data_IF_781535185621
#
_entry.id   IF_781535185621
#
_cell.length_a   1.000
_cell.length_b   1.000
_cell.length_c   1.000
_cell.angle_alpha   90.00
_cell.angle_beta   90.00
_cell.angle_gamma   90.00
#
_symmetry.space_group_name_H-M   'P 1'
#
loop_
_entity.id
_entity.type
_entity.pdbx_description
1 polymer ?
#
# COMPACT_ATOMS: atom_id res chain seq x y z
N UNK A 1 -10.88 3.50 -25.26
CA UNK A 1 -10.59 2.46 -24.13
C UNK A 1 -9.86 3.51 -23.30
N UNK A 2 -10.31 3.43 -21.99
CA UNK A 2 -9.18 4.53 -20.71
C UNK A 2 -8.08 3.09 -20.51
N UNK A 3 -7.34 3.71 -20.59
CA UNK A 3 -5.99 3.14 -19.56
C UNK A 3 -5.14 4.50 -18.91
N UNK A 4 -4.66 3.93 -17.75
CA UNK A 4 -4.38 4.72 -17.19
C UNK A 4 -3.85 4.22 -15.57
N UNK A 5 -3.06 5.38 -14.61
CA UNK A 5 -2.20 4.38 -13.35
C UNK A 5 -3.35 5.64 -12.41
N UNK A 6 -3.00 5.30 -10.86
CA UNK A 6 -3.51 6.26 -10.13
C UNK A 6 -2.01 5.42 -8.59
N UNK A 7 -1.86 6.41 -8.49
CA UNK A 7 -1.17 5.97 -7.01
C UNK A 7 -1.27 7.04 -5.59
N UNK A 8 -1.30 5.86 -4.20
CA UNK A 8 -1.49 7.16 -2.99
C UNK A 8 0.09 7.03 -1.87
N UNK A 9 0.12 8.06 -1.38
CA UNK A 9 0.86 7.96 -0.36
C UNK A 9 0.36 7.39 1.07
N UNK A 10 -0.43 7.22 1.25
CA UNK A 10 -1.56 6.51 2.20
C UNK A 10 -2.48 7.89 3.09
N UNK A 11 -3.54 7.35 3.71
CA UNK A 11 -3.85 8.14 4.64
C UNK A 11 -3.39 8.75 5.75
N UNK A 12 -2.83 10.29 5.82
CA UNK A 12 -2.31 11.03 6.54
C UNK A 12 -0.74 11.80 5.63
N UNK A 13 -1.12 11.44 4.37
CA UNK A 13 -0.06 11.94 3.38
C UNK A 13 -0.09 13.26 3.26
N UNK A 14 0.75 13.98 3.05
CA UNK A 14 0.53 15.53 2.78
C UNK A 14 1.00 15.78 1.09
N UNK A 15 0.60 16.65 1.17
CA UNK A 15 0.78 17.17 -0.38
C UNK A 15 2.30 17.66 -0.51
N UNK A 16 3.02 17.57 0.46
CA UNK A 16 4.70 18.12 0.28
C UNK A 16 4.93 16.41 -0.57
N UNK A 17 4.42 15.61 -0.41
CA UNK A 17 5.19 14.07 -0.74
C UNK A 17 4.67 14.47 -2.17
N UNK A 18 3.62 15.14 -3.00
CA UNK A 18 3.20 15.02 -4.46
C UNK A 18 4.09 14.61 -5.65
N UNK A 19 5.49 15.62 -5.59
CA UNK A 19 6.28 15.34 -6.58
C UNK A 19 6.99 13.70 -6.38
N UNK A 20 6.72 12.85 -5.33
CA UNK A 20 7.33 11.11 -5.11
C UNK A 20 6.35 10.65 -5.89
N UNK A 21 4.83 11.01 -5.54
CA UNK A 21 3.64 10.31 -6.28
C UNK A 21 3.57 10.72 -7.77
N UNK A 22 3.84 11.51 -8.33
CA UNK A 22 4.08 12.11 -9.90
C UNK A 22 4.75 11.62 -10.38
N UNK A 23 6.54 11.56 -9.79
CA UNK A 23 7.45 10.14 -10.51
C UNK A 23 7.23 9.01 -10.70
N UNK A 24 6.23 8.25 -9.22
CA UNK A 24 5.63 7.02 -9.36
C UNK A 24 4.99 6.62 -10.79
N UNK A 25 3.70 7.51 -10.62
CA UNK A 25 2.92 8.18 -11.34
C UNK A 25 2.95 7.70 -13.11
N UNK A 26 4.45 8.45 -13.22
CA UNK A 26 4.71 8.87 -14.64
C UNK A 26 5.47 8.05 -15.22
N UNK A 27 6.10 7.11 -14.12
CA UNK A 27 7.22 5.86 -14.43
C UNK A 27 6.36 4.62 -14.59
N UNK A 28 4.78 4.49 -14.07
CA UNK A 28 4.31 3.47 -14.15
C UNK A 28 3.41 3.90 -15.62
N UNK A 29 2.31 5.13 -15.83
CA UNK A 29 2.19 5.48 -17.16
C UNK A 29 3.39 5.30 -17.93
N UNK A 30 4.72 5.40 -18.44
CA UNK A 30 5.54 4.89 -18.96
C UNK A 30 5.71 3.44 -19.86
N UNK A 31 5.17 3.10 -18.97
CA UNK A 31 4.85 1.12 -19.55
C UNK A 31 3.70 1.10 -19.99
N UNK A 32 2.52 1.86 -19.63
CA UNK A 32 1.56 1.49 -20.03
C UNK A 32 1.42 2.10 -21.49
N UNK A 33 1.77 3.38 -21.40
CA UNK A 33 2.25 4.15 -22.94
C UNK A 33 2.61 3.14 -23.59
N UNK A 34 3.71 2.93 -23.46
CA UNK A 34 4.63 1.39 -24.32
C UNK A 34 4.23 0.32 -24.49
N UNK A 35 3.07 -0.20 -24.67
CA UNK A 35 2.17 -1.20 -24.70
C UNK A 35 2.61 -2.46 -23.72
N UNK A 36 3.22 -1.71 -22.19
CA UNK A 36 3.65 -3.16 -21.72
C UNK A 36 2.25 -3.18 -20.06
N UNK A 37 2.09 -4.07 -19.56
CA UNK A 37 0.64 -4.52 -19.08
C UNK A 37 0.70 -3.69 -17.39
N UNK A 38 -0.58 -4.08 -17.10
CA UNK A 38 -0.66 -3.27 -15.97
C UNK A 38 0.08 -3.54 -14.96
N UNK A 39 0.24 -4.70 -14.59
CA UNK A 39 0.95 -5.44 -13.30
C UNK A 39 2.30 -4.99 -13.19
N UNK A 40 3.43 -4.79 -14.65
CA UNK A 40 4.60 -4.47 -14.46
C UNK A 40 4.18 -2.63 -14.05
N UNK A 41 3.11 -2.00 -14.81
CA UNK A 41 3.24 -0.26 -14.44
C UNK A 41 3.12 -0.62 -12.99
N UNK A 42 2.07 -1.40 -12.28
CA UNK A 42 1.93 -1.03 -10.73
C UNK A 42 2.92 -1.36 -10.01
N UNK A 43 4.05 -2.36 -10.23
CA UNK A 43 4.99 -2.35 -9.62
C UNK A 43 6.18 -1.37 -9.78
N UNK A 44 6.43 -0.87 -10.83
CA UNK A 44 7.71 -0.08 -11.06
C UNK A 44 7.09 1.33 -10.26
N UNK A 45 5.82 1.48 -10.47
CA UNK A 45 4.90 2.78 -9.73
C UNK A 45 5.41 2.73 -7.77
N UNK A 46 4.93 1.46 -7.46
CA UNK A 46 5.54 1.18 -6.19
C UNK A 46 6.61 1.05 -5.88
N UNK A 47 7.49 0.35 -6.61
CA UNK A 47 9.04 0.52 -6.28
C UNK A 47 9.53 2.03 -6.24
N UNK A 48 8.98 2.90 -7.02
CA UNK A 48 9.78 4.26 -7.07
C UNK A 48 9.20 4.76 -5.54
N UNK A 49 8.09 4.48 -5.46
CA UNK A 49 7.98 4.74 -3.89
C UNK A 49 8.42 4.27 -2.64
N UNK A 50 8.59 2.89 -2.51
CA UNK A 50 9.35 2.28 -1.91
C UNK A 50 11.19 2.75 -2.12
N UNK A 51 11.65 3.29 -2.89
CA UNK A 51 12.81 3.95 -3.24
C UNK A 51 13.06 5.08 -2.52
N UNK A 52 11.98 6.01 -2.44
CA UNK A 52 11.98 7.02 -1.97
C UNK A 52 11.26 7.38 -0.64
N UNK A 53 12.53 7.44 0.59
CA UNK A 53 12.71 6.87 1.79
C UNK A 53 11.56 7.76 2.24
N UNK A 54 10.92 8.89 1.98
CA UNK A 54 9.99 10.06 2.79
C UNK A 54 8.39 8.72 2.61
N UNK A 55 8.18 7.97 1.88
CA UNK A 55 7.06 7.26 2.35
C UNK A 55 7.56 6.25 3.11
N UNK A 56 6.83 5.18 3.90
CA UNK A 56 6.76 4.30 4.83
C UNK A 56 6.26 2.84 3.97
N UNK A 57 7.48 2.64 2.72
CA UNK A 57 7.42 1.72 2.31
C UNK A 57 8.70 1.72 1.85
N UNK A 58 9.33 0.07 1.52
CA UNK A 58 11.03 -0.01 1.37
C UNK A 58 12.00 0.72 2.28
N UNK A 59 12.68 1.49 1.61
CA UNK A 59 13.50 2.72 2.05
C UNK A 59 13.21 3.31 3.60
N UNK A 60 12.09 3.82 3.44
CA UNK A 60 11.90 4.56 4.72
C UNK A 60 10.68 3.91 5.48
N UNK A 61 10.62 2.58 5.80
CA UNK A 61 10.05 1.44 6.64
C UNK A 61 10.12 2.02 8.00
N UNK A 62 9.36 2.14 8.52
CA UNK A 62 9.29 2.45 10.18
C UNK A 62 9.58 1.26 10.69
N UNK A 63 10.26 1.56 11.77
CA UNK A 63 10.66 0.12 12.73
C UNK A 63 9.69 -0.11 13.81
N UNK A 64 9.59 -1.46 14.01
CA UNK A 64 8.66 -2.22 15.12
C UNK A 64 9.23 -1.25 16.92
N UNK A 65 8.25 -2.17 17.65
CA UNK A 65 8.47 -1.47 19.29
C UNK A 65 10.13 -1.46 19.72
N UNK A 66 10.44 -2.62 19.21
CA UNK A 66 11.99 -2.93 19.39
C UNK A 66 12.86 -2.04 19.23
N UNK A 67 12.60 -1.01 18.80
CA UNK A 67 13.38 0.13 17.85
C UNK A 67 14.73 -0.37 16.90
N UNK A 68 14.45 -1.66 16.45
CA UNK A 68 15.85 -2.42 15.71
C UNK A 68 15.42 -3.19 14.57
N UNK A 69 14.17 -3.82 14.66
CA UNK A 69 13.55 -4.55 13.32
C UNK A 69 12.64 -3.65 12.55
N UNK A 70 12.98 -3.93 11.42
CA UNK A 70 11.73 -3.30 10.15
C UNK A 70 11.50 -4.49 9.52
N UNK A 71 10.00 -4.67 8.92
CA UNK A 71 9.58 -5.58 8.49
C UNK A 71 8.40 -5.23 7.54
N UNK A 72 8.43 -5.30 6.51
CA UNK A 72 7.51 -5.31 5.17
C UNK A 72 6.77 -5.81 4.65
N UNK A 73 6.14 -5.46 4.06
CA UNK A 73 4.70 -6.43 3.43
C UNK A 73 4.57 -5.85 2.33
N UNK A 74 4.12 -7.09 1.18
CA UNK A 74 3.74 -5.93 -0.20
C UNK A 74 2.77 -7.31 -1.13
N UNK A 75 2.25 -6.89 -1.66
CA UNK A 75 0.80 -7.50 -2.36
C UNK A 75 0.58 -6.94 -3.81
N UNK A 76 0.77 -7.78 -5.24
CA UNK A 76 -0.14 -7.66 -6.14
C UNK A 76 -1.05 -8.11 -6.51
N UNK A 77 -1.79 -7.53 -8.03
CA UNK A 77 -3.10 -8.80 -7.95
C UNK A 77 -3.04 -8.13 -9.64
N UNK A 78 -3.75 -9.20 -10.37
CA UNK A 78 -4.34 -8.25 -11.87
C UNK A 78 -5.66 -9.35 -12.06
N UNK A 79 -6.41 -8.48 -12.70
CA UNK A 79 -7.66 -9.45 -13.26
C UNK A 79 -7.46 -10.70 -14.36
N UNK A 80 -6.47 -10.31 -14.43
CA UNK A 80 -5.98 -11.94 -15.17
C UNK A 80 -5.78 -12.84 -14.51
N UNK A 81 -5.72 -13.08 -13.12
CA UNK A 81 -5.36 -13.86 -12.11
C UNK A 81 -4.26 -14.17 -11.49
N UNK A 82 -3.25 -13.51 -12.07
CA UNK A 82 -1.79 -13.47 -10.87
C UNK A 82 -2.08 -12.65 -9.69
N UNK A 83 -1.73 -13.48 -8.65
CA UNK A 83 -1.96 -12.89 -7.35
C UNK A 83 -0.69 -13.50 -6.77
N UNK A 84 0.17 -12.33 -5.81
CA UNK A 84 1.45 -12.37 -4.76
C UNK A 84 1.31 -12.02 -3.58
N UNK A 85 1.73 -12.29 -2.48
CA UNK A 85 1.53 -11.92 -1.30
C UNK A 85 3.03 -11.96 -0.58
N UNK A 86 3.88 -11.29 0.26
CA UNK A 86 5.13 -11.45 0.75
C UNK A 86 4.62 -10.59 2.42
N UNK A 87 5.40 -11.11 3.17
CA UNK A 87 5.10 -10.72 4.60
C UNK A 87 5.55 -10.85 5.45
N UNK A 88 5.98 -9.86 6.65
CA UNK A 88 6.92 -9.78 7.46
C UNK A 88 8.50 -10.08 6.93
N UNK A 89 8.79 -9.25 5.80
CA UNK A 89 10.20 -9.44 4.94
C UNK A 89 11.08 -8.83 5.29
N UNK A 90 12.25 -9.22 5.79
CA UNK A 90 13.50 -8.51 6.06
C UNK A 90 14.15 -8.20 5.38
N UNK A 91 15.28 -7.18 5.54
CA UNK A 91 16.53 -7.09 4.83
C UNK A 91 16.78 -6.83 3.69
N UNK A 92 15.22 -6.51 2.56
CA UNK A 92 15.40 -5.92 1.59
C UNK A 92 14.74 -4.80 1.27
N UNK A 93 14.89 -4.29 -0.05
CA UNK A 93 15.05 -3.04 -0.25
C UNK A 93 13.55 -3.03 -0.91
N UNK A 94 13.27 -3.69 -1.78
CA UNK A 94 11.94 -3.75 -2.75
C UNK A 94 10.90 -4.81 -2.66
N UNK A 95 10.35 -5.07 -1.33
CA UNK A 95 9.28 -6.31 -0.96
C UNK A 95 8.40 -6.35 -2.09
N UNK A 96 8.12 -4.90 -3.25
CA UNK A 96 7.41 -5.31 -4.19
C UNK A 96 7.78 -6.37 -5.21
N UNK A 97 9.22 -6.00 -5.57
CA UNK A 97 10.21 -6.65 -6.16
C UNK A 97 9.95 -8.69 -5.71
N UNK A 98 9.77 -8.39 -4.39
CA UNK A 98 9.64 -10.12 -4.29
C UNK A 98 8.25 -10.64 -4.60
N UNK A 99 7.45 -9.89 -4.08
CA UNK A 99 6.25 -10.29 -4.43
C UNK A 99 5.72 -10.22 -5.97
N UNK A 100 6.89 -9.76 -7.04
CA UNK A 100 6.62 -10.01 -8.22
C UNK A 100 7.22 -11.05 -8.70
N UNK A 101 8.84 -11.57 -8.19
CA UNK A 101 9.42 -12.92 -8.51
C UNK A 101 8.24 -13.96 -7.85
N UNK A 102 7.89 -14.06 -6.42
CA UNK A 102 6.92 -15.03 -6.07
C UNK A 102 6.01 -15.60 -7.24
N UNK A 103 5.94 -14.52 -8.46
CA UNK A 103 4.36 -14.91 -9.34
C UNK A 103 5.06 -16.32 -10.21
N UNK A 104 6.51 -16.62 -10.20
CA UNK A 104 7.21 -17.42 -11.11
C UNK A 104 7.19 -19.22 -10.39
N UNK A 105 6.76 -18.76 -9.08
CA UNK A 105 6.31 -19.69 -8.30
C UNK A 105 4.80 -20.40 -7.96
N UNK A 106 4.88 -21.62 -7.56
CA UNK A 106 3.10 -22.23 -7.66
C UNK A 106 2.45 -21.49 -6.21
N UNK A 107 3.22 -20.82 -5.29
CA UNK A 107 2.99 -19.90 -4.12
C UNK A 107 1.85 -18.81 -4.66
N UNK A 108 1.55 -18.15 -3.47
CA UNK A 108 0.83 -16.82 -3.55
C UNK A 108 0.93 -16.28 -2.27
N UNK A 109 1.30 -16.90 -1.59
CA UNK A 109 2.03 -16.27 -0.22
C UNK A 109 3.22 -16.42 0.51
N UNK A 110 4.62 -15.51 0.55
CA UNK A 110 5.48 -16.39 1.51
C UNK A 110 5.67 -15.04 2.74
N UNK A 111 6.33 -15.45 3.48
CA UNK A 111 6.27 -14.96 4.84
C UNK A 111 7.36 -14.97 5.94
N UNK A 112 7.51 -13.37 6.67
CA UNK A 112 8.95 -13.69 7.58
C UNK A 112 10.31 -14.17 6.87
N UNK A 113 10.92 -15.21 7.84
CA UNK A 113 12.27 -16.04 7.55
C UNK A 113 12.36 -16.34 6.21
N UNK A 114 11.36 -16.70 5.71
CA UNK A 114 11.37 -18.19 4.27
C UNK A 114 10.98 -16.98 3.15
N UNK A 115 10.54 -15.17 3.40
CA UNK A 115 10.95 -15.08 2.59
C UNK A 115 11.90 -13.98 2.15
N UNK A 116 12.47 -13.81 3.48
CA UNK A 116 13.71 -12.96 3.49
C UNK A 116 14.90 -13.63 2.65
N UNK A 117 14.78 -15.06 2.84
CA UNK A 117 15.97 -16.08 2.54
C UNK A 117 15.63 -16.14 1.10
N UNK A 118 14.71 -16.35 0.72
CA UNK A 118 14.13 -16.36 -1.07
C UNK A 118 14.40 -15.17 -1.51
N UNK A 119 14.55 -13.97 -1.40
CA UNK A 119 14.47 -12.76 -1.88
C UNK A 119 16.15 -12.27 -1.71
N UNK A 120 17.02 -12.97 -0.52
CA UNK A 120 18.50 -12.80 -0.71
C UNK A 120 19.05 -14.04 -1.70
N UNK A 121 18.23 -15.44 -1.91
CA UNK A 121 18.76 -15.89 -3.16
C UNK A 121 18.37 -15.46 -4.73
N UNK A 122 17.43 -14.86 -4.34
CA UNK A 122 17.64 -14.10 -5.72
C UNK A 122 18.24 -12.88 -6.31
N UNK A 123 19.11 -12.31 -4.72
CA UNK A 123 19.79 -11.54 -5.18
C UNK A 123 18.99 -10.16 -5.18
N UNK A 124 18.39 -9.66 -4.51
CA UNK A 124 17.70 -8.42 -4.19
C UNK A 124 17.86 -7.52 -3.52
N UNK A 125 17.99 -5.94 -3.96
CA UNK A 125 18.82 -5.58 -3.14
C UNK A 125 18.85 -5.33 -1.31
N UNK A 126 19.89 -5.30 -0.73
CA UNK A 126 19.02 -4.98 1.06
C UNK A 126 18.57 -4.08 1.18
N UNK A 127 17.96 -3.66 2.38
CA UNK A 127 17.84 -2.58 2.93
C UNK A 127 18.40 -1.50 3.42
N UNK A 128 18.64 -0.47 3.10
CA UNK A 128 20.04 0.45 3.84
C UNK A 128 19.80 1.18 5.12
N UNK A 129 19.08 0.12 6.06
CA UNK A 129 18.52 0.62 7.60
C UNK A 129 17.98 1.25 7.71
N UNK A 130 17.26 1.54 8.89
CA UNK A 130 16.68 2.42 9.20
C UNK A 130 17.04 4.02 8.80
N UNK A 131 15.97 4.66 7.92
CA UNK A 131 16.03 6.02 7.85
C UNK A 131 16.21 6.92 8.97
N UNK A 132 16.61 8.47 8.65
CA UNK A 132 16.75 9.56 10.26
C UNK A 132 15.28 9.91 10.79
N UNK A 133 14.14 9.86 9.85
CA UNK A 133 12.70 10.25 9.68
C UNK A 133 12.15 8.70 10.63
N UNK A 134 12.25 7.71 10.27
CA UNK A 134 12.02 6.12 10.66
C UNK A 134 12.59 6.13 12.49
N UNK A 135 13.90 6.77 12.97
CA UNK A 135 14.13 6.54 13.41
C UNK A 135 14.16 7.82 14.49
N UNK A 136 13.61 8.94 14.34
CA UNK A 136 13.25 9.90 14.95
C UNK A 136 11.87 9.34 15.26
N UNK A 137 10.82 8.78 14.33
CA UNK A 137 8.99 8.72 14.86
C UNK A 137 9.19 7.99 15.50
N UNK A 138 10.23 6.62 15.91
CA UNK A 138 10.13 5.44 17.01
C UNK A 138 10.48 6.15 18.52
N UNK A 139 11.91 7.07 18.02
CA UNK A 139 11.51 7.87 19.05
C UNK A 139 10.93 8.89 19.66
N UNK A 140 9.93 9.60 18.85
CA UNK A 140 8.84 10.58 19.37
C UNK A 140 7.49 9.02 19.99
N UNK A 141 7.27 8.51 19.62
CA UNK A 141 6.56 7.45 19.82
C UNK A 141 6.41 6.49 20.92
N UNK A 142 7.89 6.31 21.13
CA UNK A 142 8.46 5.70 22.13
C UNK A 142 7.59 6.62 23.79
N UNK A 143 8.78 7.88 23.27
CA UNK A 143 8.52 8.94 24.29
C UNK A 143 7.12 9.05 24.65
N UNK A 144 5.69 9.07 23.73
CA UNK A 144 4.86 9.21 24.21
C UNK A 144 3.97 8.01 24.90
N UNK A 145 4.58 6.86 24.43
CA UNK A 145 4.11 5.84 25.28
C UNK A 145 4.21 6.17 26.76
N UNK A 146 5.37 6.33 26.99
CA UNK A 146 6.11 6.48 28.42
C UNK A 146 5.84 7.79 28.86
N UNK A 147 5.38 8.90 29.03
CA UNK A 147 4.74 9.80 29.13
C UNK A 147 3.26 9.49 29.75
N UNK A 148 2.36 8.73 29.02
CA UNK A 148 1.05 8.43 29.27
C UNK A 148 0.90 6.93 29.58
N UNK A 149 2.04 6.53 30.19
CA UNK A 149 2.38 5.14 30.86
C UNK A 149 1.07 4.35 30.34
N UNK A 150 0.96 3.73 29.31
CA UNK A 150 0.24 3.33 27.99
C UNK A 150 0.94 1.74 28.20
N UNK A 151 0.46 0.82 29.34
CA UNK A 151 1.34 -0.80 29.45
C UNK A 151 0.83 -1.25 28.66
N UNK A 152 -0.83 -1.00 27.61
CA UNK A 152 -0.99 -1.78 26.56
C UNK A 152 -1.39 -1.38 25.27
N UNK A 153 -0.65 -2.48 24.21
CA UNK A 153 -0.47 -1.79 22.83
C UNK A 153 -1.65 -1.26 22.27
N UNK A 154 -3.21 -1.96 23.17
CA UNK A 154 -4.05 -1.59 22.34
C UNK A 154 -5.04 -0.98 23.15
N UNK A 155 -5.69 0.08 22.94
CA UNK A 155 -6.18 0.60 21.62
C UNK A 155 -4.86 1.91 21.26
N UNK A 156 -3.64 1.80 21.17
CA UNK A 156 -2.82 2.75 21.16
C UNK A 156 -2.59 3.66 20.16
N UNK A 157 -3.15 3.38 19.34
CA UNK A 157 -3.40 3.80 17.81
C UNK A 157 -4.33 5.00 18.06
N UNK A 158 -5.34 4.64 18.55
CA UNK A 158 -6.44 5.70 18.78
C UNK A 158 -5.68 6.89 19.61
N UNK A 159 -5.14 6.91 20.40
CA UNK A 159 -4.73 7.79 21.50
C UNK A 159 -3.03 8.44 20.80
N UNK A 160 -2.66 8.02 19.60
CA UNK A 160 -1.38 8.76 19.15
C UNK A 160 -1.76 9.78 18.21
N UNK A 161 -1.46 11.13 18.39
CA UNK A 161 -1.04 12.07 17.23
C UNK A 161 -1.48 11.64 16.02
N UNK A 162 -2.19 12.17 15.05
CA UNK A 162 -1.83 11.51 13.61
C UNK A 162 -0.70 11.97 12.87
N UNK A 163 0.13 12.68 13.23
CA UNK A 163 1.73 13.30 12.66
C UNK A 163 2.48 11.79 13.35
N UNK A 164 2.07 10.56 13.69
CA UNK A 164 2.99 10.20 14.43
C UNK A 164 2.42 8.87 13.59
N UNK A 165 1.19 8.59 12.86
CA UNK A 165 0.41 7.45 12.31
C UNK A 165 1.41 7.36 10.90
N UNK A 166 2.22 6.45 10.67
CA UNK A 166 2.63 5.56 9.25
C UNK A 166 1.34 4.85 8.59
N UNK A 167 1.99 5.20 7.19
CA UNK A 167 1.48 5.86 6.22
C UNK A 167 1.37 4.07 5.34
N UNK A 168 0.75 3.82 4.03
CA UNK A 168 0.88 2.53 2.85
C UNK A 168 0.99 3.21 2.06
N UNK A 169 1.75 3.00 1.02
CA UNK A 169 1.80 3.23 -0.56
C UNK A 169 1.08 1.97 -1.64
N UNK A 170 0.28 2.70 -2.74
CA UNK A 170 -0.39 1.48 -3.46
C UNK A 170 -0.21 2.06 -4.99
N UNK A 171 -0.75 1.63 -5.91
CA UNK A 171 -0.96 1.86 -7.32
C UNK A 171 -1.87 0.79 -7.66
N UNK A 172 -2.61 1.46 -8.85
CA UNK A 172 -3.75 0.52 -9.44
C UNK A 172 -3.63 1.07 -10.86
N UNK A 173 -3.77 0.30 -12.10
CA UNK A 173 -3.49 0.41 -12.69
C UNK A 173 -4.55 -0.50 -14.11
N UNK A 174 -5.26 0.32 -15.45
CA UNK A 174 -5.72 -0.78 -16.22
C UNK A 174 -4.83 -0.45 -17.43
N UNK A 175 -4.32 -1.64 -18.05
CA UNK A 175 -4.04 -1.38 -19.47
C UNK A 175 -4.43 -1.44 -20.96
N UNK A 176 -3.89 -1.26 -22.02
CA UNK A 176 -4.98 -1.13 -23.45
C UNK A 176 -5.40 -2.42 -23.59
N UNK A 177 -5.18 -3.97 -22.99
CA UNK A 177 -5.55 -5.05 -23.15
C UNK A 177 -6.77 -5.08 -22.27
N UNK A 178 -7.65 -4.21 -21.36
CA UNK A 178 -8.32 -4.13 -20.48
C UNK A 178 -8.13 -5.07 -19.42
N UNK A 179 -6.62 -5.46 -19.04
CA UNK A 179 -6.07 -5.97 -17.51
C UNK A 179 -6.12 -4.68 -16.24
N UNK A 180 -6.63 -4.91 -15.22
CA UNK A 180 -6.57 -4.43 -14.46
C UNK A 180 -5.34 -5.20 -12.98
N UNK A 181 -4.72 -4.44 -12.46
CA UNK A 181 -3.89 -4.44 -11.71
C UNK A 181 -4.03 -3.73 -10.25
N UNK A 182 -2.86 -3.97 -9.72
CA UNK A 182 -3.37 -3.50 -8.01
C UNK A 182 -1.85 -3.98 -7.48
N UNK A 183 -0.66 -2.98 -6.98
CA UNK A 183 0.19 -3.06 -5.92
C UNK A 183 0.20 -2.43 -4.65
N UNK A 184 0.14 -3.02 -3.38
CA UNK A 184 0.52 -1.99 -2.50
C UNK A 184 1.78 -2.28 -1.75
N UNK A 185 2.49 -1.66 -0.98
CA UNK A 185 3.68 -2.06 0.17
C UNK A 185 3.71 -0.61 1.49
N UNK A 186 4.39 -1.88 2.45
CA UNK A 186 4.15 -0.83 3.57
C UNK A 186 5.48 -1.55 4.50
N UNK A 187 5.91 -0.44 5.28
CA UNK A 187 6.42 -1.13 6.62
C UNK A 187 6.00 -1.25 7.64
N UNK A 188 4.62 -1.29 7.69
CA UNK A 188 3.62 -1.40 8.80
C UNK A 188 2.95 -0.06 9.53
N UNK A 189 2.53 -0.18 10.61
CA UNK A 189 2.48 0.96 12.05
C UNK A 189 3.61 1.18 12.97
N UNK A 190 3.08 2.15 13.82
CA UNK A 190 3.94 1.96 14.46
C UNK A 190 3.17 2.82 15.74
N UNK A 191 3.31 2.28 17.02
CA UNK A 191 3.77 1.23 17.73
C UNK A 191 3.19 -0.49 17.16
N UNK A 192 4.34 -0.96 16.56
CA UNK A 192 4.19 -2.52 16.33
C UNK A 192 5.27 -3.41 17.01
N UNK A 193 3.88 -4.85 17.13
CA UNK A 193 5.34 -5.80 17.36
C UNK A 193 5.56 -6.45 16.39
N UNK A 194 6.67 -7.33 16.14
CA UNK A 194 7.39 -8.17 15.83
C UNK A 194 6.67 -9.08 14.64
N UNK A 195 6.30 -9.08 13.84
CA UNK A 195 5.55 -10.55 13.12
C UNK A 195 4.18 -9.89 12.39
N UNK A 196 3.91 -8.63 13.14
CA UNK A 196 2.43 -8.22 13.04
C UNK A 196 2.25 -7.71 11.24
N UNK A 197 0.93 -7.88 10.74
CA UNK A 197 0.89 -8.02 9.84
C UNK A 197 -0.45 -6.97 9.42
N UNK A 198 -0.49 -6.02 8.46
CA UNK A 198 -1.65 -5.23 8.46
C UNK A 198 -2.52 -6.18 6.99
N UNK A 199 -3.96 -4.88 6.75
CA UNK A 199 -3.94 -5.20 5.08
C UNK A 199 -3.37 -5.04 3.95
N UNK A 200 -2.63 -4.77 4.05
CA UNK A 200 -1.68 -4.18 3.13
C UNK A 200 -1.56 -5.47 1.97
N UNK A 201 -0.95 -7.16 2.87
CA UNK A 201 -0.51 -8.19 1.96
C UNK A 201 -1.91 -8.90 2.08
N UNK A 202 -2.75 -8.37 2.54
CA UNK A 202 -4.43 -9.61 2.83
C UNK A 202 -5.11 -9.23 1.52
N UNK A 203 -5.39 -10.29 0.58
CA UNK A 203 -6.68 -9.93 -0.79
C UNK A 203 -7.78 -9.79 -0.32
N UNK A 204 -8.58 -8.94 -0.67
CA UNK A 204 -9.73 -8.29 -0.09
C UNK A 204 -9.82 -7.66 0.85
N UNK A 205 -8.50 -6.88 1.50
CA UNK A 205 -8.71 -6.24 2.54
C UNK A 205 -8.13 -4.96 2.14
N UNK A 206 -6.64 -5.04 1.94
CA UNK A 206 -5.94 -3.80 1.50
C UNK A 206 -5.72 -3.67 -0.19
N UNK A 207 -5.90 -4.78 -0.94
CA UNK A 207 -6.21 -4.36 -2.32
C UNK A 207 -7.25 -5.73 -2.99
N UNK A 208 -8.03 -5.44 -3.95
CA UNK A 208 -8.23 -6.27 -4.69
C UNK A 208 -8.31 -5.77 -6.44
N UNK A 209 -8.47 -6.54 -7.31
CA UNK A 209 -8.47 -6.27 -8.78
C UNK A 209 -9.22 -7.59 -9.27
N UNK A 210 -10.10 -7.14 -10.03
CA UNK A 210 -10.95 -8.74 -10.60
C UNK A 210 -11.54 -7.69 -12.36
N UNK A 211 -12.44 -8.37 -12.88
CA UNK A 211 -12.46 -7.45 -14.34
C UNK A 211 -13.73 -6.15 -14.53
N UNK A 212 -13.85 -5.85 -13.34
CA UNK A 212 -14.71 -4.56 -13.49
C UNK A 212 -13.59 -3.25 -12.67
N UNK A 213 -12.33 -3.97 -11.75
CA UNK A 213 -11.57 -2.63 -11.73
C UNK A 213 -10.04 -3.02 -10.81
N UNK A 214 -9.44 -2.11 -10.41
CA UNK A 214 -8.96 -2.70 -9.48
C UNK A 214 -8.80 -1.16 -8.10
N UNK A 215 -8.56 -1.51 -6.93
CA UNK A 215 -9.15 -0.93 -5.77
C UNK A 215 -7.60 -1.03 -4.71
N UNK A 216 -6.83 0.08 -4.30
CA UNK A 216 -5.69 -0.41 -3.26
C UNK A 216 -6.26 0.51 -1.71
N UNK A 217 -6.00 0.44 -0.69
CA UNK A 217 -6.62 1.02 0.64
C UNK A 217 -5.41 1.05 1.57
N UNK A 218 -6.12 2.55 2.63
CA UNK A 218 -4.97 2.56 3.24
C UNK A 218 -5.57 2.84 4.74
N UNK A 219 -5.08 2.83 6.01
CA UNK A 219 -5.16 3.19 6.85
C UNK A 219 -4.92 2.34 8.20
N UNK A 220 -6.18 2.23 9.17
CA UNK A 220 -6.01 1.70 10.46
C UNK A 220 -5.92 0.27 9.76
N UNK A 221 -5.42 -1.38 9.46
CA UNK A 221 -4.68 -2.11 9.03
C UNK A 221 -6.18 -3.23 9.70
N UNK A 222 -5.91 -2.84 10.89
CA UNK A 222 -7.08 -3.65 11.89
C UNK A 222 -8.63 -3.77 11.72
N UNK A 223 -8.69 -2.47 11.49
CA UNK A 223 -10.07 -2.10 11.31
C UNK A 223 -10.38 -2.28 9.48
N UNK A 224 -9.32 -1.87 8.46
CA UNK A 224 -9.76 -2.32 7.37
C UNK A 224 -10.24 -3.81 7.41
N UNK A 225 -9.14 -4.98 8.21
CA UNK A 225 -9.63 -6.27 7.96
C UNK A 225 -10.66 -6.28 8.39
N UNK A 226 -10.93 -5.83 9.46
CA UNK A 226 -12.61 -6.74 9.81
C UNK A 226 -13.33 -6.33 8.78
N UNK A 227 -13.49 -5.32 8.05
CA UNK A 227 -14.42 -5.36 7.06
C UNK A 227 -14.17 -5.80 5.56
N UNK A 228 -12.98 -6.36 5.38
CA UNK A 228 -12.69 -7.07 3.97
C UNK A 228 -12.53 -5.74 2.88
N UNK A 229 -12.58 -4.45 3.01
CA UNK A 229 -12.46 -3.05 2.71
C UNK A 229 -12.18 -3.28 1.15
N UNK A 230 -11.78 -3.39 0.53
CA UNK A 230 -11.18 -4.18 -0.78
C UNK A 230 -12.42 -4.47 -1.87
N UNK A 231 -12.17 -5.97 -1.41
CA UNK A 231 -13.29 -6.78 -1.47
C UNK A 231 -15.32 -6.29 -1.58
N UNK A 232 -15.08 -5.31 -0.63
CA UNK A 232 -16.56 -4.87 -0.16
C UNK A 232 -16.65 -3.51 -1.35
N UNK A 233 -15.75 -2.70 -1.44
CA UNK A 233 -15.85 -1.93 -2.29
C UNK A 233 -15.87 -2.31 -3.60
N UNK A 234 -15.24 -3.76 -3.83
CA UNK A 234 -15.32 -4.09 -5.23
C UNK A 234 -16.89 -4.74 -5.80
N UNK A 235 -17.52 -5.42 -4.67
CA UNK A 235 -19.09 -6.15 -4.35
C UNK A 235 -19.57 -4.87 -4.54
N UNK A 236 -19.92 -3.62 -4.19
CA UNK A 236 -20.40 -2.83 -4.53
C UNK A 236 -20.37 -2.16 -5.99
N UNK A 237 -19.38 -2.33 -6.66
CA UNK A 237 -19.13 -2.42 -8.54
C UNK A 237 -19.88 -3.08 -9.05
N UNK A 238 -19.81 -4.58 -8.72
CA UNK A 238 -20.28 -5.75 -9.22
C UNK A 238 -21.95 -5.53 -9.12
N UNK A 239 -22.31 -4.78 -8.21
CA UNK A 239 -23.76 -4.66 -7.86
C UNK A 239 -24.11 -3.32 -8.90
N UNK A 240 -23.82 -2.66 -9.64
CA UNK A 240 -23.54 -1.20 -10.65
C UNK A 240 -23.24 -0.13 -10.07
N UNK A 241 -22.66 0.33 -8.47
CA UNK A 241 -22.08 1.47 -8.59
C UNK A 241 -21.48 1.81 -9.12
N UNK A 242 -21.08 3.13 -9.07
CA UNK A 242 -19.97 3.65 -9.65
C UNK A 242 -18.73 3.33 -8.73
N UNK A 243 -17.51 3.83 -9.06
CA UNK A 243 -16.44 3.72 -8.29
C UNK A 243 -16.70 4.68 -7.16
N UNK A 244 -17.01 5.96 -7.40
CA UNK A 244 -17.43 7.09 -6.69
C UNK A 244 -17.89 6.86 -6.00
N UNK A 245 -19.35 6.49 -6.11
CA UNK A 245 -20.51 5.86 -5.33
C UNK A 245 -20.03 4.43 -3.98
N UNK A 246 -19.30 3.72 -4.53
CA UNK A 246 -18.94 2.56 -3.98
C UNK A 246 -17.68 3.00 -2.90
N UNK A 247 -17.03 4.00 -3.01
CA UNK A 247 -15.87 4.77 -2.34
C UNK A 247 -16.48 5.54 -1.06
N UNK A 248 -17.79 6.32 -1.77
CA UNK A 248 -18.20 7.08 -0.51
C UNK A 248 -19.59 6.61 -0.08
N UNK A 249 -19.49 5.23 -0.14
CA UNK A 249 -20.65 4.35 1.14
C UNK A 249 -19.26 3.36 2.11
N UNK A 250 -17.79 3.24 1.43
CA UNK A 250 -17.13 2.58 1.88
C UNK A 250 -16.64 3.34 3.09
N UNK A 251 -16.30 4.78 2.66
CA UNK A 251 -16.13 5.59 3.63
C UNK A 251 -16.47 5.55 4.90
N UNK A 252 -18.10 5.65 4.50
CA UNK A 252 -19.03 5.86 6.00
C UNK A 252 -18.67 4.87 6.94
N UNK A 253 -18.25 3.69 6.55
CA UNK A 253 -18.01 2.31 7.76
C UNK A 253 -17.34 2.82 8.38
N UNK A 254 -16.36 4.08 8.59
CA UNK A 254 -15.34 4.35 9.36
C UNK A 254 -15.93 5.68 10.13
N UNK A 255 -15.96 5.62 11.43
CA UNK A 255 -15.90 7.24 12.13
C UNK A 255 -14.71 7.88 11.99
N UNK A 256 -14.97 9.76 11.99
CA UNK A 256 -14.04 10.36 12.00
C UNK A 256 -12.43 10.30 12.56
N UNK A 257 -12.56 9.40 13.38
CA UNK A 257 -11.01 9.13 14.17
C UNK A 257 -10.45 8.03 13.46
N UNK A 258 -10.91 7.15 12.95
CA UNK A 258 -10.26 6.09 11.57
C UNK A 258 -9.67 6.51 10.74
N UNK A 259 -8.59 6.97 10.56
CA UNK A 259 -8.08 6.98 9.12
C UNK A 259 -8.30 5.64 8.15
N UNK A 260 -8.64 5.91 7.20
CA UNK A 260 -8.65 5.20 5.88
C UNK A 260 -8.53 6.07 4.77
N UNK A 261 -8.24 5.93 3.31
CA UNK A 261 -8.16 6.35 2.38
C UNK A 261 -8.32 5.22 1.31
N UNK A 262 -8.72 5.71 0.37
CA UNK A 262 -8.32 4.47 -1.30
C UNK A 262 -8.42 4.70 -2.22
N UNK A 263 -7.92 4.74 -3.35
CA UNK A 263 -7.53 4.96 -4.40
C UNK A 263 -8.47 3.58 -5.41
N UNK A 264 -8.90 4.00 -7.00
CA UNK A 264 -9.47 2.72 -7.49
C UNK A 264 -9.27 3.57 -8.85
N UNK A 265 -9.72 2.66 -10.21
CA UNK A 265 -9.25 2.37 -11.51
C UNK A 265 -10.67 1.21 -12.05
N UNK A 266 -11.93 1.93 -12.74
CA UNK A 266 -12.86 1.02 -13.35
C UNK A 266 -11.78 1.60 -15.05
N UNK A 267 -13.23 1.18 -15.53
CA UNK A 267 -13.07 0.97 -17.28
C UNK A 267 -14.00 2.70 -17.65
N UNK A 268 -14.19 3.43 -16.98
CA UNK A 268 -14.95 4.67 -16.98
C UNK A 268 -14.40 5.87 -16.26
N UNK A 269 -13.79 5.41 -14.84
CA UNK A 269 -13.03 6.54 -13.87
C UNK A 269 -11.69 6.24 -13.24
N UNK A 270 -11.36 6.61 -12.64
CA UNK A 270 -10.38 6.83 -11.97
C UNK A 270 -10.82 7.88 -10.60
N UNK A 271 -10.71 7.38 -9.22
CA UNK A 271 -11.03 7.91 -8.25
C UNK A 271 -10.41 7.86 -6.95
N UNK A 272 -10.13 8.68 -5.82
CA UNK A 272 -9.41 8.72 -4.74
C UNK A 272 -10.05 9.49 -3.67
N UNK A 273 -10.13 8.74 -2.77
CA UNK A 273 -11.39 9.45 -1.12
C UNK A 273 -10.41 8.99 -0.20
N UNK A 274 -10.37 10.00 0.94
CA UNK A 274 -10.08 9.80 2.37
C UNK A 274 -10.77 10.53 3.25
N UNK A 275 -10.82 10.48 4.16
CA UNK A 275 -11.39 10.71 5.66
C UNK A 275 -10.41 11.68 6.55
N UNK A 276 -9.05 11.66 6.09
CA UNK A 276 -7.98 12.41 6.45
C UNK A 276 -7.38 13.01 5.35
N UNK A 277 -6.05 14.09 5.11
CA UNK A 277 -5.42 14.16 4.45
C UNK A 277 -5.18 12.69 3.38
N UNK A 278 -4.86 13.11 1.95
CA UNK A 278 -4.27 11.87 1.39
C UNK A 278 -3.52 12.27 -0.32
N UNK A 279 -2.15 12.20 0.00
CA UNK A 279 -1.64 12.40 -1.91
C UNK A 279 -1.89 11.51 -2.25
N UNK A 280 -2.36 11.68 -3.56
CA UNK A 280 -2.76 10.74 -4.90
C UNK A 280 -2.16 11.53 -5.59
N UNK A 281 -2.04 10.61 -7.04
CA UNK A 281 -1.55 11.20 -7.99
C UNK A 281 -2.19 10.42 -9.29
N UNK A 282 -2.59 10.53 -10.66
CA UNK A 282 -3.11 9.98 -11.89
C UNK A 282 -3.03 10.63 -12.86
N UNK A 283 -2.48 9.34 -13.88
CA UNK A 283 -2.42 10.07 -15.42
C UNK A 283 -2.88 9.38 -16.27
N UNK A 284 -3.62 9.35 -17.14
CA UNK A 284 -4.15 8.53 -18.05
C UNK A 284 -4.30 9.35 -19.65
N UNK A 285 -4.39 8.32 -20.64
CA UNK A 285 -4.45 8.27 -21.52
C UNK A 285 -5.24 9.76 -22.37
N UNK A 286 -5.74 10.71 -21.40
CA UNK A 286 -6.47 12.18 -21.49
C UNK A 286 -5.62 13.12 -20.93
N UNK A 287 -4.40 12.47 -20.11
CA UNK A 287 -3.85 13.49 -19.44
C UNK A 287 -3.94 13.06 -17.74
N UNK A 288 -3.57 13.95 -16.87
CA UNK A 288 -3.37 13.66 -15.47
C UNK A 288 -4.76 14.25 -14.69
#
# INVERSE_FOLDING_TARGET
>A
MLYGIAVHGGAGSTEALKDGLQRACERGFSILKNNGDALSAVVEAVKVLEDDGRFNAGAGSVLRIDGKTIEMDASLMSSDGRLAMVMAVRDIKNPVLLAKALLKTPHLAMAGNGATVFAKRLGLPLHPGPSEKALELHKRVMDFIQKNKAHELNPLWKELPQELLSETVGAVALDRNGIFAVASSTGGAIPMLCGRVGDTPLIGCGFYAGSLGAIAVTGIGEEIIKRLLALRIYRLIEEGKTLKEAFQEAIKLFSDEIPVGMIGITKEEIYGISNREMAWASITDKGP
#
